data_IF_561281250853
#
_entry.id   IF_561281250853
#
_cell.length_a   1.000
_cell.length_b   1.000
_cell.length_c   1.000
_cell.angle_alpha   90.00
_cell.angle_beta   90.00
_cell.angle_gamma   90.00
#
_symmetry.space_group_name_H-M   'P 1'
#
loop_
_entity.id
_entity.type
_entity.pdbx_description
1 polymer ?
#
# COMPACT_ATOMS: atom_id res chain seq x y z
N UNK A 1 -15.59 -1.17 -0.54
CA UNK A 1 -14.38 -0.80 -0.02
C UNK A 1 -13.79 -2.27 0.43
N UNK A 2 -12.87 -2.48 -0.67
CA UNK A 2 -12.18 -3.76 -0.05
C UNK A 2 -10.54 -3.74 0.66
N UNK A 3 -9.99 -4.49 2.03
CA UNK A 3 -9.27 -4.19 1.86
C UNK A 3 -8.61 -5.35 2.50
N UNK A 4 -6.82 -5.76 1.60
CA UNK A 4 -6.18 -6.74 1.78
C UNK A 4 -4.88 -6.20 2.61
N UNK A 5 -4.70 -7.06 3.60
CA UNK A 5 -3.35 -6.48 4.47
C UNK A 5 -2.51 -7.52 4.74
N UNK A 6 -1.50 -7.39 4.35
CA UNK A 6 -0.41 -8.52 5.20
C UNK A 6 0.85 -7.81 5.75
N UNK A 7 0.71 -7.98 7.08
CA UNK A 7 1.14 -6.79 8.51
C UNK A 7 2.02 -7.93 8.62
N UNK A 8 3.18 -7.30 8.91
CA UNK A 8 4.83 -8.19 9.30
C UNK A 8 5.04 -7.61 10.94
N UNK A 9 5.46 -8.23 11.96
CA UNK A 9 5.84 -8.72 13.39
C UNK A 9 5.82 -7.11 13.45
N UNK A 10 6.96 -6.46 12.74
CA UNK A 10 7.58 -4.75 12.94
C UNK A 10 7.00 -4.04 12.18
N UNK A 11 5.36 -3.75 12.01
CA UNK A 11 4.87 -2.75 11.18
C UNK A 11 4.77 -1.44 12.46
N UNK A 12 5.32 -1.49 13.80
CA UNK A 12 5.10 -0.65 14.78
C UNK A 12 6.53 0.11 14.54
N UNK A 13 6.95 -0.63 13.59
CA UNK A 13 8.91 -0.24 13.57
C UNK A 13 8.40 1.15 12.52
N UNK A 14 7.37 1.14 11.79
CA UNK A 14 7.15 1.54 10.37
C UNK A 14 7.51 2.85 10.37
N UNK A 15 8.67 4.02 9.92
CA UNK A 15 8.75 5.21 9.81
C UNK A 15 8.52 5.86 8.40
N UNK A 16 8.01 5.10 7.30
CA UNK A 16 8.06 5.77 6.04
C UNK A 16 6.52 4.71 5.24
N UNK A 17 5.53 5.51 4.53
CA UNK A 17 4.88 5.05 3.87
C UNK A 17 4.70 5.37 2.72
N UNK A 18 5.01 4.21 1.51
CA UNK A 18 4.79 4.55 -0.07
C UNK A 18 3.54 3.98 -0.34
N UNK A 19 2.99 5.12 -1.03
CA UNK A 19 1.66 5.06 -1.72
C UNK A 19 1.32 5.23 -3.17
N UNK A 20 0.91 4.16 -3.91
CA UNK A 20 0.65 3.84 -5.34
C UNK A 20 -0.57 3.70 -5.67
N UNK A 21 -0.90 4.97 -6.16
CA UNK A 21 -2.56 4.97 -7.17
C UNK A 21 -2.66 4.44 -8.12
N UNK A 22 -3.83 3.41 -8.51
CA UNK A 22 -4.31 2.63 -9.46
C UNK A 22 -5.62 3.19 -9.62
N UNK A 23 -5.79 3.55 -11.14
CA UNK A 23 -7.01 3.93 -11.67
C UNK A 23 -7.66 2.22 -12.27
N UNK A 24 -8.92 1.67 -12.21
CA UNK A 24 -9.16 0.61 -12.65
C UNK A 24 -10.72 0.91 -13.80
N UNK A 25 -10.45 0.16 -15.24
CA UNK A 25 -11.41 0.78 -15.57
C UNK A 25 -12.96 -0.27 -15.00
N UNK A 26 -14.22 0.22 -15.09
CA UNK A 26 -15.43 0.30 -14.83
C UNK A 26 -15.54 -1.32 -15.07
N UNK A 27 -15.82 -2.63 -14.54
CA UNK A 27 -16.00 -4.10 -14.91
C UNK A 27 -17.09 -4.82 -14.14
N UNK A 28 -17.80 -5.71 -14.43
CA UNK A 28 -18.75 -6.12 -13.68
C UNK A 28 -18.80 -7.12 -12.58
N UNK A 29 -17.20 -7.57 -12.87
CA UNK A 29 -16.83 -8.64 -11.46
C UNK A 29 -15.37 -8.51 -11.59
N UNK A 30 -15.25 -8.36 -10.25
CA UNK A 30 -14.16 -7.55 -9.76
C UNK A 30 -12.79 -9.14 -9.78
N UNK A 31 -11.95 -8.24 -10.21
CA UNK A 31 -10.60 -9.62 -10.60
C UNK A 31 -9.66 -9.29 -9.32
N UNK A 32 -9.19 -10.33 -8.40
CA UNK A 32 -8.01 -10.23 -7.89
C UNK A 32 -7.07 -9.31 -7.64
N UNK A 33 -6.81 -8.32 -7.21
CA UNK A 33 -5.63 -7.22 -7.38
C UNK A 33 -4.66 -7.68 -6.74
N UNK A 34 -3.52 -7.98 -6.99
CA UNK A 34 -2.38 -8.23 -6.14
C UNK A 34 -1.91 -6.93 -6.23
N UNK A 35 -1.06 -7.31 -5.03
CA UNK A 35 0.74 -5.73 -4.73
C UNK A 35 1.39 -6.04 -5.78
N UNK A 36 1.38 -4.48 -6.21
CA UNK A 36 2.74 -4.20 -7.33
C UNK A 36 4.20 -4.92 -7.32
N UNK A 37 4.42 -4.94 -5.71
CA UNK A 37 5.56 -4.81 -5.50
C UNK A 37 5.54 -6.45 -4.84
N UNK A 38 6.09 -7.60 -5.16
CA UNK A 38 5.90 -8.62 -4.66
C UNK A 38 7.41 -9.05 -3.73
N UNK A 39 8.34 -8.48 -3.79
CA UNK A 39 9.73 -8.80 -3.14
C UNK A 39 10.26 -7.66 -3.01
N UNK A 40 9.93 -6.76 -1.88
CA UNK A 40 10.38 -5.79 -1.21
C UNK A 40 10.69 -5.67 0.55
N UNK A 41 11.78 -5.19 0.89
CA UNK A 41 11.65 -5.09 2.13
C UNK A 41 11.07 -4.21 2.99
N UNK A 42 9.92 -4.34 3.15
CA UNK A 42 8.85 -3.49 3.79
C UNK A 42 8.48 -4.63 4.94
N UNK A 43 8.10 -3.76 5.42
CA UNK A 43 7.35 -4.08 7.09
C UNK A 43 6.04 -4.64 7.24
N UNK A 44 5.19 -4.00 6.42
CA UNK A 44 3.55 -4.11 6.02
C UNK A 44 3.09 -3.74 4.77
N UNK A 45 2.70 -4.48 3.93
CA UNK A 45 1.75 -3.76 3.17
C UNK A 45 0.41 -3.75 3.24
N UNK A 46 -0.39 -2.75 2.08
CA UNK A 46 -2.23 -2.86 2.73
C UNK A 46 -2.38 -2.28 1.27
N UNK A 47 -3.23 -2.93 0.95
CA UNK A 47 -3.84 -2.75 -0.59
C UNK A 47 -5.39 -2.63 -0.23
N UNK A 48 -5.86 -1.56 -0.91
CA UNK A 48 -7.19 -0.59 -0.67
C UNK A 48 -8.33 -0.40 -1.89
N UNK A 49 -9.20 -1.13 -2.11
CA UNK A 49 -9.64 -1.21 -3.10
C UNK A 49 -11.46 -0.18 -3.00
N UNK A 50 -11.24 1.14 -3.67
CA UNK A 50 -12.80 1.77 -3.25
C UNK A 50 -13.58 1.98 -5.23
N UNK A 51 -14.15 1.19 -4.76
CA UNK A 51 -15.28 0.93 -5.71
C UNK A 51 -15.97 1.92 -6.54
N UNK A 52 -16.13 3.25 -5.64
CA UNK A 52 -17.08 4.32 -5.55
C UNK A 52 -16.19 5.20 -6.77
N UNK A 53 -15.44 5.48 -6.64
CA UNK A 53 -13.67 6.07 -7.23
C UNK A 53 -13.44 5.34 -8.35
N UNK A 54 -13.29 3.88 -8.32
CA UNK A 54 -13.16 2.91 -9.34
C UNK A 54 -11.33 3.17 -9.12
N UNK A 55 -10.77 3.12 -7.99
CA UNK A 55 -9.49 3.35 -7.51
C UNK A 55 -8.84 2.33 -6.51
N UNK A 56 -7.60 1.72 -6.65
CA UNK A 56 -7.02 1.10 -5.92
C UNK A 56 -5.93 1.86 -5.45
N UNK A 57 -5.60 2.09 -4.30
CA UNK A 57 -4.37 2.47 -3.76
C UNK A 57 -3.62 1.32 -3.00
N UNK A 58 -2.03 1.47 -3.00
CA UNK A 58 -1.35 0.31 -2.08
C UNK A 58 -0.52 1.09 -1.14
N UNK A 59 -0.28 0.67 0.01
CA UNK A 59 0.69 1.19 0.48
C UNK A 59 1.66 0.15 1.19
N UNK A 60 2.96 0.69 0.99
CA UNK A 60 4.27 -0.14 1.26
C UNK A 60 5.04 0.83 2.70
N UNK A 61 4.81 -0.04 3.76
CA UNK A 61 5.40 0.57 5.08
C UNK A 61 6.72 0.15 5.60
N UNK A 62 7.61 0.99 5.77
CA UNK A 62 9.07 0.97 5.91
C UNK A 62 9.87 1.43 6.67
N UNK A 63 10.94 0.91 7.44
CA UNK A 63 11.68 1.92 8.85
C UNK A 63 12.73 2.36 8.03
N UNK A 64 13.26 2.19 6.91
CA UNK A 64 13.83 3.61 6.11
C UNK A 64 13.29 4.61 4.69
N UNK A 65 13.72 5.07 4.67
CA UNK A 65 13.21 5.74 3.72
C UNK A 65 13.35 4.88 2.15
N UNK A 66 12.42 4.55 1.15
CA UNK A 66 12.51 3.89 0.31
C UNK A 66 13.14 4.83 -0.81
N UNK A 67 14.30 4.96 -1.03
CA UNK A 67 14.59 5.90 -2.29
C UNK A 67 14.90 5.95 -3.41
N UNK A 68 14.74 4.70 -3.54
CA UNK A 68 14.83 3.75 -5.10
C UNK A 68 13.27 3.67 -5.49
N UNK A 69 12.41 4.23 -4.99
CA UNK A 69 10.88 4.29 -6.01
C UNK A 69 10.46 5.32 -6.17
N UNK A 70 10.05 5.37 -7.40
CA UNK A 70 9.87 6.80 -8.14
C UNK A 70 8.63 6.96 -8.94
N UNK A 71 7.88 5.36 -8.46
CA UNK A 71 6.48 5.62 -9.37
C UNK A 71 5.08 6.17 -8.22
N UNK A 72 5.42 6.74 -7.11
CA UNK A 72 4.41 6.56 -6.34
C UNK A 72 4.84 8.06 -5.34
N UNK A 73 4.43 7.83 -4.28
CA UNK A 73 4.61 9.42 -2.83
C UNK A 73 5.17 8.65 -1.72
N UNK A 74 5.69 8.99 -1.39
CA UNK A 74 6.74 8.79 -0.31
C UNK A 74 6.30 10.12 0.96
N UNK A 75 5.26 9.35 2.29
CA UNK A 75 5.25 9.99 3.32
C UNK A 75 6.12 9.39 4.85
N UNK A 76 6.20 10.49 5.66
CA UNK A 76 6.82 9.83 6.91
C UNK A 76 5.79 9.75 7.26
N UNK A 77 5.51 9.19 8.75
CA UNK A 77 4.61 8.70 9.42
C UNK A 77 5.14 9.02 10.69
N UNK A 78 3.97 10.07 11.54
CA UNK A 78 3.97 10.99 12.42
C UNK A 78 4.07 9.88 13.68
N UNK A 79 2.95 8.72 13.62
CA UNK A 79 2.37 8.49 14.49
C UNK A 79 1.66 7.08 14.40
N UNK A 80 1.76 6.43 14.79
CA UNK A 80 0.95 4.58 14.96
C UNK A 80 0.72 4.37 16.28
N UNK A 81 -0.79 4.13 15.99
CA UNK A 81 -1.40 3.93 17.38
C UNK A 81 -2.00 2.46 17.55
N UNK A 82 -1.72 2.25 18.77
CA UNK A 82 -1.82 0.77 19.53
C UNK A 82 -3.71 0.51 19.53
#
# INVERSE_FOLDING_TARGET
MLITCCFGKDFNLSKFAFEIEHEITPMEQMKAINFSLEKDDCTSKVLIYNPDKWKYVEYYFYKDRPIKKTIGKIYSILHLSQ
#
